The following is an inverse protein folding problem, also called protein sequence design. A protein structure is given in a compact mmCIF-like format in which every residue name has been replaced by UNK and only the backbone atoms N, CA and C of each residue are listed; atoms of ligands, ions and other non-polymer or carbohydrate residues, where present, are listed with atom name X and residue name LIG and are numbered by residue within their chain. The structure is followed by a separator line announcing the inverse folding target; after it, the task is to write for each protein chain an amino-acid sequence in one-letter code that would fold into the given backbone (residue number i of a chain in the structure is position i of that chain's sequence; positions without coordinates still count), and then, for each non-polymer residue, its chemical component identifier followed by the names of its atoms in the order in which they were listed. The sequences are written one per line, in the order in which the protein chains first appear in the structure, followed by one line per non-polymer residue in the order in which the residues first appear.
data_IF_662691974305
#
_entry.id   IF_662691974305
#
_cell.length_a   1.000
_cell.length_b   1.000
_cell.length_c   1.000
_cell.angle_alpha   90.00
_cell.angle_beta   90.00
_cell.angle_gamma   90.00
#
_symmetry.space_group_name_H-M   'P 1'
#
loop_
_entity.id
_entity.type
_entity.pdbx_description
1 polymer ?
#
# COMPACT_ATOMS: atom_id res chain seq x y z
N UNK A 1 -5.67 14.00 -21.40
CA UNK A 1 -4.87 12.96 -21.20
C UNK A 1 -5.86 11.51 -20.83
N UNK A 2 -5.60 10.50 -21.48
CA UNK A 2 -6.73 9.50 -21.48
C UNK A 2 -5.96 8.16 -20.91
N UNK A 3 -5.86 7.39 -19.67
CA UNK A 3 -5.58 6.46 -19.01
C UNK A 3 -6.33 4.67 -18.78
N UNK A 4 -5.97 3.72 -19.10
CA UNK A 4 -6.46 2.85 -18.68
C UNK A 4 -5.65 2.23 -17.20
N UNK A 5 -6.28 2.61 -16.23
CA UNK A 5 -6.11 1.87 -14.86
C UNK A 5 -6.46 0.46 -14.54
N UNK A 6 -5.63 -0.74 -14.36
CA UNK A 6 -5.64 -2.08 -13.99
C UNK A 6 -5.28 -2.24 -12.36
N UNK A 7 -5.45 -3.24 -11.87
CA UNK A 7 -4.96 -3.80 -10.59
C UNK A 7 -4.97 -2.66 -9.39
N UNK A 8 -6.24 -1.89 -9.80
CA UNK A 8 -6.56 -0.82 -8.59
C UNK A 8 -8.14 -1.05 -7.77
N UNK A 9 -8.17 -0.24 -6.80
CA UNK A 9 -9.82 -0.56 -6.39
C UNK A 9 -9.22 1.02 -5.09
N UNK A 10 -10.64 1.45 -5.56
CA UNK A 10 -10.70 2.97 -4.93
C UNK A 10 -11.56 2.18 -3.49
N UNK A 11 -12.53 1.38 -3.04
CA UNK A 11 -13.35 1.71 -2.24
C UNK A 11 -13.16 -0.09 -1.97
N UNK A 12 -11.49 0.06 -1.57
CA UNK A 12 -11.33 -1.31 -1.27
C UNK A 12 -11.31 -0.99 0.82
N UNK A 13 -11.74 -2.37 1.35
CA UNK A 13 -11.26 -3.23 2.79
C UNK A 13 -10.07 -2.77 2.75
N UNK A 14 -9.39 -2.84 2.32
CA UNK A 14 -7.58 -2.57 2.19
C UNK A 14 -7.46 -1.68 2.11
N UNK A 15 -7.25 -0.18 2.74
CA UNK A 15 -7.10 1.05 2.51
C UNK A 15 -5.56 1.06 1.66
N UNK A 16 -4.68 0.23 1.79
CA UNK A 16 -3.44 0.20 1.20
C UNK A 16 -4.09 0.22 -0.42
N UNK A 17 -4.51 -0.64 -0.68
CA UNK A 17 -5.26 -0.38 -2.05
C UNK A 17 -5.73 0.97 -2.63
N UNK A 18 -6.50 1.19 -2.04
CA UNK A 18 -7.11 2.45 -2.01
C UNK A 18 -6.08 3.52 -1.81
N UNK A 19 -5.02 3.62 -1.18
CA UNK A 19 -3.87 4.09 -1.51
C UNK A 19 -2.99 4.29 -2.82
N UNK A 20 -3.08 3.19 -3.07
CA UNK A 20 -2.42 3.08 -4.92
C UNK A 20 -3.50 3.61 -5.77
N UNK A 21 -4.59 4.02 -5.74
CA UNK A 21 -5.54 4.25 -6.69
C UNK A 21 -5.27 5.59 -6.78
N UNK A 22 -5.75 5.89 -5.39
CA UNK A 22 -5.69 7.80 -5.33
C UNK A 22 -4.10 8.42 -5.62
N UNK A 23 -3.34 7.54 -5.21
CA UNK A 23 -1.95 7.97 -5.63
C UNK A 23 -1.62 8.11 -7.11
N UNK A 24 -1.93 7.22 -8.04
CA UNK A 24 -1.71 7.35 -9.16
C UNK A 24 -2.41 8.39 -9.58
N UNK A 25 -3.65 8.66 -9.17
CA UNK A 25 -4.77 9.68 -9.48
C UNK A 25 -4.00 11.36 -9.08
N UNK A 26 -3.75 11.21 -8.54
CA UNK A 26 -2.52 12.68 -7.84
C UNK A 26 -1.55 12.81 -8.67
N UNK A 27 -1.18 11.64 -9.11
CA UNK A 27 0.07 12.02 -9.87
C UNK A 27 0.64 12.30 -10.93
N UNK A 28 -0.86 11.57 -11.63
CA UNK A 28 -1.69 11.49 -13.63
C UNK A 28 -2.39 13.14 -13.64
N UNK A 29 -2.94 13.75 -12.14
CA UNK A 29 -3.71 15.34 -12.07
C UNK A 29 -2.10 15.83 -12.13
N UNK A 30 -1.37 15.75 -11.30
CA UNK A 30 -0.41 16.94 -11.17
C UNK A 30 0.80 16.89 -12.57
N UNK A 31 0.75 15.63 -13.87
CA UNK A 31 1.08 15.67 -14.82
C UNK A 31 0.12 16.51 -15.85
N UNK A 32 -0.96 16.33 -15.93
CA UNK A 32 -2.10 17.33 -16.80
C UNK A 32 -1.82 18.64 -16.70
N UNK A 33 -2.15 18.84 -15.07
CA UNK A 33 -1.93 20.36 -14.40
C UNK A 33 -0.63 21.15 -15.54
N UNK A 34 0.25 20.31 -15.15
CA UNK A 34 1.89 20.80 -15.69
C UNK A 34 1.32 21.24 -17.75
N UNK A 35 0.61 20.29 -18.15
CA UNK A 35 0.23 20.50 -19.49
C UNK A 35 -0.69 21.06 -20.10
N UNK A 36 -1.63 21.77 -19.24
CA UNK A 36 -2.92 22.24 -19.57
C UNK A 36 -3.88 21.50 -20.23
N UNK A 37 -3.84 19.85 -19.79
CA UNK A 37 -4.64 18.67 -20.06
C UNK A 37 -5.76 18.41 -18.82
N UNK A 38 -7.00 18.28 -19.62
CA UNK A 38 -7.91 17.23 -18.25
C UNK A 38 -7.30 15.95 -18.34
N UNK A 39 -7.67 15.09 -17.33
CA UNK A 39 -7.56 13.93 -16.81
C UNK A 39 -8.96 12.99 -17.12
N UNK A 40 -8.94 12.08 -18.19
CA UNK A 40 -9.91 10.73 -18.59
C UNK A 40 -9.11 8.91 -17.81
N UNK A 41 -9.62 9.00 -17.04
CA UNK A 41 -9.63 7.52 -16.34
C UNK A 41 -10.36 6.50 -16.62
N UNK A 42 -10.17 5.69 -17.35
CA UNK A 42 -11.08 4.16 -17.69
C UNK A 42 -10.24 3.31 -16.09
N UNK A 43 -11.24 2.69 -15.34
CA UNK A 43 -10.57 2.02 -14.16
C UNK A 43 -11.33 1.12 -14.28
N UNK A 44 -10.76 -0.58 -14.22
CA UNK A 44 -11.36 -1.71 -13.99
C UNK A 44 -11.32 -1.88 -12.67
N UNK A 45 -12.28 -2.55 -11.80
CA UNK A 45 -12.48 -2.14 -10.77
C UNK A 45 -13.83 -3.65 -10.01
N UNK A 46 -13.36 -4.04 -9.17
CA UNK A 46 -14.24 -5.32 -8.68
C UNK A 46 -15.49 -4.31 -7.80
N UNK A 47 -15.16 -2.97 -7.46
CA UNK A 47 -16.49 -2.35 -6.85
C UNK A 47 -17.73 -1.73 -8.25
N UNK A 48 -18.59 -1.51 -7.66
CA UNK A 48 -19.53 -0.64 -8.55
C UNK A 48 -19.71 0.75 -8.18
N UNK A 49 -18.86 1.59 -7.32
CA UNK A 49 -19.23 2.61 -6.96
C UNK A 49 -18.35 3.65 -7.77
N UNK A 50 -19.12 4.67 -7.73
CA UNK A 50 -18.72 5.70 -8.98
C UNK A 50 -17.72 6.31 -8.12
N UNK A 51 -16.64 6.29 -8.56
CA UNK A 51 -15.57 7.61 -8.17
C UNK A 51 -15.83 8.87 -8.43
N UNK A 52 -15.68 9.67 -7.21
CA UNK A 52 -15.88 11.28 -8.30
C UNK A 52 -14.39 11.63 -7.30
N UNK A 53 -13.31 12.56 -8.11
CA UNK A 53 -12.55 13.24 -7.82
C UNK A 53 -12.35 14.96 -8.43
N UNK A 54 -12.62 15.71 -7.46
CA UNK A 54 -12.85 17.26 -7.83
C UNK A 54 -11.50 17.50 -7.84
N UNK A 55 -11.21 18.73 -9.25
CA UNK A 55 -10.02 19.79 -8.87
C UNK A 55 -10.45 21.36 -10.24
N UNK A 56 -9.81 21.72 -9.08
CA UNK A 56 -10.37 23.46 -9.56
C UNK A 56 -9.67 23.69 -11.03
N UNK A 57 -8.23 22.89 -10.96
CA UNK A 57 -7.62 23.95 -12.03
C UNK A 57 -7.73 22.67 -13.66
N UNK A 58 -8.18 21.13 -13.24
CA UNK A 58 -8.57 20.74 -14.60
C UNK A 58 -10.08 19.38 -14.16
N UNK A 59 -10.31 19.49 -15.81
CA UNK A 59 -11.28 18.55 -15.07
C UNK A 59 -10.82 16.90 -15.38
N UNK A 60 -11.31 16.37 -14.04
CA UNK A 60 -11.17 14.89 -13.91
C UNK A 60 -12.26 14.23 -14.20
N UNK A 61 -12.32 12.82 -14.87
CA UNK A 61 -13.37 11.96 -15.24
C UNK A 61 -12.74 10.85 -15.13
N UNK A 62 -13.73 10.18 -14.48
CA UNK A 62 -13.09 8.45 -13.89
C UNK A 62 -14.85 8.03 -14.31
N UNK A 63 -14.11 7.01 -15.08
CA UNK A 63 -15.35 5.65 -15.45
C UNK A 63 -14.69 4.07 -15.03
N UNK A 64 -15.74 3.60 -14.28
CA UNK A 64 -15.47 2.50 -14.19
C UNK A 64 -16.17 1.33 -14.43
N UNK A 65 -15.32 0.21 -14.85
CA UNK A 65 -15.52 -0.78 -15.52
C UNK A 65 -15.77 -1.92 -14.80
N UNK A 66 -16.91 -2.34 -14.08
CA UNK A 66 -16.95 -3.58 -13.32
C UNK A 66 -16.47 -4.76 -13.72
N UNK A 67 -15.09 -5.80 -13.08
CA UNK A 67 -14.90 -7.11 -13.47
C UNK A 67 -15.89 -7.85 -13.15
N UNK A 68 -16.46 -8.50 -14.52
CA UNK A 68 -17.24 -9.13 -15.02
C UNK A 68 -16.89 -10.47 -15.93
N UNK A 69 -15.89 -11.43 -16.16
CA UNK A 69 -15.34 -12.25 -16.68
C UNK A 69 -15.98 -12.83 -17.60
N UNK A 70 -17.32 -13.37 -17.02
CA UNK A 70 -18.29 -14.44 -17.93
C UNK A 70 -18.94 -13.73 -18.89
N UNK A 71 -18.70 -12.21 -18.84
CA UNK A 71 -20.04 -11.32 -19.60
C UNK A 71 -18.89 -10.86 -21.41
N UNK A 72 -19.27 -11.01 -22.50
CA UNK A 72 -18.57 -10.87 -23.42
C UNK A 72 -18.72 -9.27 -23.53
N UNK A 73 -19.73 -8.54 -23.17
CA UNK A 73 -19.60 -7.28 -22.98
C UNK A 73 -18.33 -6.65 -22.22
N UNK A 74 -18.36 -7.24 -21.09
CA UNK A 74 -17.22 -6.31 -20.67
C UNK A 74 -15.63 -6.64 -21.13
N UNK A 75 -15.54 -7.66 -21.80
CA UNK A 75 -14.23 -7.66 -22.85
C UNK A 75 -14.28 -7.07 -23.50
N UNK A 76 -15.23 -6.60 -24.03
CA UNK A 76 -15.43 -5.46 -25.45
C UNK A 76 -15.14 -3.80 -24.98
N UNK A 77 -16.00 -3.96 -23.63
CA UNK A 77 -15.65 -2.75 -22.79
C UNK A 77 -13.98 -2.65 -22.68
N UNK A 78 -13.51 -3.44 -22.29
CA UNK A 78 -11.91 -3.39 -21.59
C UNK A 78 -11.00 -3.36 -22.84
N UNK A 79 -11.29 -3.69 -24.34
CA UNK A 79 -10.76 -3.54 -25.48
C UNK A 79 -10.95 -2.46 -25.96
N UNK A 80 -11.94 -1.78 -25.90
CA UNK A 80 -12.32 -0.08 -26.07
C UNK A 80 -11.69 0.75 -25.64
N UNK A 81 -11.78 0.38 -24.06
CA UNK A 81 -11.27 1.57 -23.38
C UNK A 81 -9.55 1.20 -23.49
N UNK A 82 -8.71 0.15 -23.89
CA UNK A 82 -7.57 0.42 -23.92
C UNK A 82 -7.24 0.60 -24.93
N UNK A 83 -7.61 0.86 -26.62
CA UNK A 83 -7.59 1.07 -27.15
C UNK A 83 -7.76 3.07 -27.90
N UNK A 84 -8.65 3.18 -26.99
CA UNK A 84 -9.27 4.44 -26.86
C UNK A 84 -7.83 5.40 -25.67
N UNK A 85 -6.90 4.29 -24.87
CA UNK A 85 -6.27 4.93 -24.05
C UNK A 85 -5.00 5.50 -24.94
N UNK A 86 -4.10 6.80 -23.86
CA UNK A 86 -3.23 6.76 -24.13
C UNK A 86 -2.04 5.64 -23.77
N UNK A 87 -2.22 4.84 -22.54
CA UNK A 87 -0.88 4.40 -22.35
C UNK A 87 -2.23 3.52 -21.08
N UNK A 88 -2.15 2.09 -20.47
CA UNK A 88 -2.45 1.57 -19.86
C UNK A 88 -1.50 1.11 -18.42
N UNK A 89 -1.90 1.58 -17.40
CA UNK A 89 -0.85 1.13 -16.58
C UNK A 89 -1.60 0.20 -15.40
N UNK A 90 -0.82 -1.32 -14.92
CA UNK A 90 -1.44 -2.37 -14.06
C UNK A 90 -0.98 -2.20 -12.71
N UNK A 91 -1.50 -2.42 -11.73
CA UNK A 91 -1.09 -2.30 -10.42
C UNK A 91 -0.80 -3.54 -9.63
N UNK A 92 -1.37 -4.24 -10.57
CA UNK A 92 -1.83 -5.78 -10.04
C UNK A 92 -2.23 -5.54 -8.19
N UNK A 93 -2.87 -4.39 -7.61
CA UNK A 93 -2.90 -4.67 -6.41
C UNK A 93 -1.89 -4.35 -5.14
N UNK A 94 -0.57 -3.58 -6.10
CA UNK A 94 0.36 -3.66 -5.40
C UNK A 94 0.90 -5.20 -5.20
N UNK A 95 1.09 -6.32 -5.08
CA UNK A 95 1.37 -7.20 -4.84
C UNK A 95 1.04 -8.49 -5.03
N UNK A 96 -0.21 -8.50 -6.27
CA UNK A 96 -1.30 -9.86 -6.96
C UNK A 96 -0.67 -10.52 -7.72
N UNK A 97 -0.15 -9.87 -8.69
CA UNK A 97 0.83 -10.60 -9.53
C UNK A 97 2.01 -11.47 -9.13
N UNK A 98 1.33 -12.57 -8.76
CA UNK A 98 2.04 -13.74 -7.86
C UNK A 98 0.83 -15.32 -8.22
N UNK A 99 0.91 -15.87 -7.84
CA UNK A 99 0.00 -17.23 -7.80
C UNK A 99 -0.33 -17.83 -6.14
N UNK A 100 0.26 -16.78 -5.31
CA UNK A 100 -0.36 -17.43 -3.86
C UNK A 100 -1.46 -16.88 -3.64
N UNK A 101 -2.52 -15.96 -3.99
CA UNK A 101 -3.53 -15.61 -4.10
C UNK A 101 -4.53 -16.60 -5.03
N UNK A 102 -3.75 -17.38 -5.48
CA UNK A 102 -4.73 -19.02 -5.98
C UNK A 102 -4.43 -18.42 -7.66
N UNK A 103 -4.65 -19.99 -8.46
CA UNK A 103 -4.35 -19.86 -10.23
C UNK A 103 -5.90 -19.41 -10.50
N UNK A 104 -6.80 -19.12 -10.14
CA UNK A 104 -8.14 -18.25 -10.78
C UNK A 104 -8.01 -17.04 -11.02
N UNK A 105 -7.50 -16.22 -10.28
CA UNK A 105 -7.18 -14.70 -9.71
C UNK A 105 -6.04 -14.55 -10.50
N UNK A 106 -4.64 -15.40 -10.74
CA UNK A 106 -3.74 -15.40 -11.15
C UNK A 106 -3.85 -15.16 -12.90
N UNK A 107 -4.89 -16.61 -13.07
CA UNK A 107 -5.07 -16.18 -14.82
C UNK A 107 -5.77 -15.23 -15.39
N UNK A 108 -6.97 -14.71 -14.59
CA UNK A 108 -8.29 -13.61 -14.93
C UNK A 108 -7.30 -12.30 -15.05
N UNK A 109 -6.00 -11.81 -14.01
CA UNK A 109 -5.86 -10.88 -14.07
C UNK A 109 -4.39 -10.78 -15.70
N UNK A 110 -4.21 -12.38 -15.82
CA UNK A 110 -2.69 -12.54 -17.06
C UNK A 110 -4.46 -12.52 -18.22
N UNK A 111 -5.26 -12.51 -18.23
CA UNK A 111 -5.73 -12.43 -19.48
C UNK A 111 -6.09 -11.22 -19.92
N UNK A 112 -6.12 -9.84 -19.07
CA UNK A 112 -6.74 -8.50 -18.77
C UNK A 112 -4.91 -7.68 -19.62
N UNK A 113 -3.96 -8.52 -18.68
CA UNK A 113 -3.11 -8.21 -19.15
C UNK A 113 -2.22 -8.46 -20.90
N UNK A 114 -3.41 -9.48 -21.26
CA UNK A 114 -2.87 -10.10 -22.30
C UNK A 114 -4.01 -9.14 -23.59
N UNK A 115 -4.51 -8.99 -22.83
CA UNK A 115 -5.82 -7.94 -23.46
C UNK A 115 -5.18 -6.70 -23.85
N UNK A 116 -4.75 -6.19 -22.88
CA UNK A 116 -3.64 -4.88 -22.72
C UNK A 116 -3.04 -5.05 -24.04
N UNK A 117 -1.94 -5.99 -23.96
CA UNK A 117 -0.55 -5.89 -24.65
C UNK A 117 -1.20 -6.46 -26.40
N UNK A 118 -2.32 -6.88 -26.66
CA UNK A 118 -2.94 -6.87 -27.82
C UNK A 118 -3.81 -5.39 -28.13
N UNK A 119 -4.18 -4.70 -27.49
CA UNK A 119 -4.60 -3.47 -27.77
C UNK A 119 -3.79 -2.61 -28.73
N UNK A 120 -2.20 -2.91 -28.92
CA UNK A 120 -1.37 -2.34 -29.08
C UNK A 120 -0.89 -0.69 -28.54
N UNK A 121 -1.86 -0.29 -27.19
CA UNK A 121 -1.58 0.93 -26.69
C UNK A 121 -0.39 0.05 -25.68
N UNK A 122 0.36 1.66 -25.28
CA UNK A 122 1.76 1.08 -24.13
C UNK A 122 1.00 0.52 -23.33
N UNK A 123 1.61 -0.42 -22.75
CA UNK A 123 1.09 -1.38 -21.23
C UNK A 123 2.22 -1.43 -20.73
N UNK A 124 2.00 -1.09 -19.48
CA UNK A 124 3.30 -0.64 -18.84
C UNK A 124 2.68 -1.19 -17.00
N UNK A 125 3.58 -2.40 -16.50
CA UNK A 125 3.51 -2.58 -15.45
C UNK A 125 4.21 -1.74 -14.07
N UNK A 126 3.04 -1.06 -13.41
CA UNK A 126 3.34 -0.04 -12.57
C UNK A 126 4.34 -0.61 -11.47
N UNK A 127 4.25 0.41 -10.69
CA UNK A 127 5.64 0.21 -9.53
C UNK A 127 4.75 -0.80 -8.19
N UNK A 128 5.24 -2.08 -8.22
CA UNK A 128 4.62 -3.15 -7.48
C UNK A 128 5.41 -4.12 -7.05
N UNK A 129 5.10 -4.91 -6.45
CA UNK A 129 5.60 -6.44 -5.99
C UNK A 129 5.61 -7.77 -7.01
N UNK A 130 6.17 -8.20 -7.78
CA UNK A 130 6.53 -9.28 -8.87
C UNK A 130 6.80 -10.43 -8.24
N UNK A 131 5.58 -11.47 -8.05
CA UNK A 131 5.64 -12.95 -7.59
C UNK A 131 6.33 -13.05 -5.89
N UNK A 132 6.79 -13.95 -5.87
CA UNK A 132 7.17 -15.41 -6.51
C UNK A 132 5.44 -15.81 -6.78
N UNK A 133 6.20 -16.71 -8.47
CA UNK A 133 5.29 -17.72 -8.84
C UNK A 133 6.25 -18.71 -8.56
N UNK A 134 4.98 -19.85 -7.84
CA UNK A 134 5.48 -21.61 -7.46
C UNK A 134 5.26 -22.04 -8.63
N UNK A 135 4.29 -22.13 -9.30
CA UNK A 135 3.54 -22.94 -10.49
C UNK A 135 4.59 -22.37 -11.55
N UNK A 136 4.95 -23.46 -12.65
CA UNK A 136 5.50 -23.51 -13.56
C UNK A 136 4.63 -23.12 -14.55
N UNK A 137 3.48 -22.94 -14.51
CA UNK A 137 2.14 -22.15 -15.46
C UNK A 137 2.42 -20.90 -15.50
N UNK A 138 2.49 -20.60 -13.92
CA UNK A 138 2.03 -19.31 -14.01
C UNK A 138 3.73 -18.78 -14.36
N UNK A 139 4.57 -19.26 -14.02
CA UNK A 139 6.67 -18.61 -14.50
C UNK A 139 6.34 -18.81 -15.75
N UNK A 140 6.25 -19.41 -16.84
CA UNK A 140 6.04 -19.15 -18.06
C UNK A 140 4.92 -17.94 -18.67
N UNK A 141 3.62 -18.14 -17.60
CA UNK A 141 2.77 -16.51 -18.71
C UNK A 141 3.53 -15.29 -18.08
N UNK A 142 3.59 -15.38 -16.96
CA UNK A 142 4.29 -14.00 -16.18
C UNK A 142 5.32 -14.02 -16.62
N UNK A 143 6.34 -14.61 -17.53
CA UNK A 143 7.25 -14.04 -17.99
C UNK A 143 6.82 -13.69 -19.39
N UNK A 144 6.12 -14.50 -20.41
CA UNK A 144 5.76 -13.70 -21.42
C UNK A 144 5.09 -12.17 -20.93
N UNK A 145 4.63 -11.74 -19.94
CA UNK A 145 3.90 -10.75 -19.79
C UNK A 145 4.26 -9.64 -19.87
N UNK A 146 5.38 -9.77 -18.97
CA UNK A 146 6.86 -8.93 -18.32
C UNK A 146 8.01 -9.31 -19.59
N UNK A 147 7.81 -10.22 -20.45
CA UNK A 147 8.79 -9.23 -21.90
C UNK A 147 7.78 -8.82 -22.72
N UNK A 148 6.90 -8.95 -22.98
CA UNK A 148 6.17 -8.14 -23.49
C UNK A 148 5.14 -6.92 -23.76
N UNK A 149 5.15 -6.26 -22.20
CA UNK A 149 4.86 -5.08 -21.78
C UNK A 149 6.19 -3.89 -22.28
N UNK A 150 5.65 -2.75 -22.00
CA UNK A 150 6.14 -1.65 -22.54
C UNK A 150 7.20 -1.43 -21.38
N UNK A 151 7.02 -1.25 -20.15
CA UNK A 151 8.25 -0.91 -19.47
C UNK A 151 7.61 -2.25 -17.98
N UNK A 152 8.08 -1.83 -17.03
CA UNK A 152 7.94 -2.75 -16.27
C UNK A 152 9.06 -2.53 -14.87
N UNK A 153 7.53 -1.67 -14.07
CA UNK A 153 8.24 -1.48 -12.73
C UNK A 153 8.42 -1.75 -11.33
N UNK A 154 8.75 -2.03 -10.72
CA UNK A 154 9.25 -2.54 -9.67
C UNK A 154 9.11 -1.94 -8.22
N UNK A 155 8.81 -1.85 -7.00
CA UNK A 155 9.20 -1.19 -5.95
C UNK A 155 9.90 -1.12 -5.08
N UNK A 156 10.97 -2.69 -5.59
CA UNK A 156 11.52 -2.74 -4.54
C UNK A 156 12.45 -3.72 -4.88
N UNK A 157 14.16 -4.12 -4.45
CA UNK A 157 14.96 -4.92 -5.42
C UNK A 157 14.84 -6.33 -5.48
N UNK A 158 13.93 -6.80 -4.55
CA UNK A 158 14.01 -7.90 -4.47
C UNK A 158 13.00 -8.61 -5.79
N UNK A 159 12.12 -7.78 -6.14
CA UNK A 159 11.36 -8.20 -7.33
C UNK A 159 11.87 -7.71 -8.25
N UNK A 160 13.11 -6.30 -8.71
CA UNK A 160 13.97 -6.81 -9.39
C UNK A 160 14.89 -7.86 -9.77
N UNK A 161 15.55 -8.31 -8.97
CA UNK A 161 16.11 -9.10 -8.92
C UNK A 161 15.46 -10.95 -9.32
N UNK A 162 14.20 -10.69 -9.23
CA UNK A 162 13.19 -12.15 -9.08
C UNK A 162 12.82 -11.72 -10.97
N UNK A 163 12.47 -10.94 -11.25
CA UNK A 163 12.00 -10.63 -12.86
C UNK A 163 13.19 -11.07 -13.82
N UNK A 164 14.91 -10.37 -13.18
CA UNK A 164 15.37 -10.63 -13.84
C UNK A 164 15.62 -12.13 -14.11
N UNK A 165 16.08 -12.73 -12.90
CA UNK A 165 16.10 -14.36 -13.17
C UNK A 165 14.45 -15.02 -13.93
N UNK A 166 13.78 -15.06 -13.43
CA UNK A 166 12.40 -15.29 -14.14
C UNK A 166 12.24 -15.17 -16.13
N UNK A 167 12.61 -14.06 -16.47
CA UNK A 167 12.66 -13.77 -17.56
C UNK A 167 13.81 -12.89 -18.37
N UNK A 168 15.28 -12.71 -17.75
CA UNK A 168 16.09 -12.27 -18.02
C UNK A 168 15.40 -10.23 -18.46
N UNK A 169 14.57 -9.92 -18.04
CA UNK A 169 14.06 -8.59 -18.32
C UNK A 169 14.72 -7.32 -16.76
N UNK A 170 15.67 -6.42 -17.19
CA UNK A 170 15.99 -5.40 -16.69
C UNK A 170 14.52 -4.56 -15.92
N UNK A 171 14.01 -4.93 -15.06
CA UNK A 171 12.49 -4.21 -14.59
C UNK A 171 13.44 -3.02 -13.58
N UNK A 172 12.83 -1.57 -14.34
CA UNK A 172 12.82 -0.17 -13.54
C UNK A 172 12.95 -0.48 -11.95
N UNK A 173 13.24 0.09 -11.04
CA UNK A 173 13.69 -0.07 -9.70
C UNK A 173 12.94 1.40 -9.54
N UNK A 174 11.97 1.35 -8.90
CA UNK A 174 11.27 2.78 -8.45
C UNK A 174 11.11 2.75 -6.42
N UNK A 175 9.91 3.34 -6.12
CA UNK A 175 9.41 3.43 -4.62
C UNK A 175 7.82 3.23 -4.94
N UNK A 176 7.19 2.87 -3.93
CA UNK A 176 5.57 3.02 -4.02
C UNK A 176 5.45 4.00 -3.99
N UNK A 177 4.28 3.67 -5.16
CA UNK A 177 3.80 5.29 -5.76
C UNK A 177 2.83 5.58 -4.32
N UNK A 178 2.09 4.64 -3.48
CA UNK A 178 1.32 5.16 -1.96
C UNK A 178 2.32 6.61 -1.42
N UNK A 179 3.85 6.47 -1.63
CA UNK A 179 4.24 8.30 -0.58
C UNK A 179 3.74 9.08 -1.23
N UNK A 180 3.07 8.93 -2.42
CA UNK A 180 2.24 10.35 -2.81
C UNK A 180 1.17 10.92 -2.70
N UNK A 181 0.28 9.83 -1.64
CA UNK A 181 -0.92 10.00 -1.51
C UNK A 181 -1.23 11.24 -0.69
N UNK A 182 -2.17 11.80 -1.06
CA UNK A 182 -2.59 13.14 -0.14
C UNK A 182 -2.61 12.75 0.35
N UNK A 183 -2.72 14.14 1.65
CA UNK A 183 -3.48 14.11 3.39
C UNK A 183 -3.90 15.50 3.54
N UNK A 184 -4.58 15.87 3.97
CA UNK A 184 -4.91 17.51 4.93
C UNK A 184 -4.39 16.99 6.27
N UNK A 185 -3.32 17.85 6.78
CA UNK A 185 -3.11 17.82 7.91
C UNK A 185 -4.44 18.68 8.55
N UNK A 186 -4.24 17.60 10.22
CA UNK A 186 -5.17 17.82 11.15
C UNK A 186 -4.60 19.23 11.94
N UNK A 187 -5.88 19.85 12.38
CA UNK A 187 -5.46 20.76 13.78
C UNK A 187 -5.63 20.06 14.84
N UNK A 188 -4.70 20.00 15.76
CA UNK A 188 -4.65 19.45 17.07
C UNK A 188 -4.50 20.02 18.08
N UNK A 189 -5.47 19.96 19.07
CA UNK A 189 -5.12 20.67 20.48
C UNK A 189 -3.89 19.78 21.11
N UNK A 190 -2.70 20.01 20.95
CA UNK A 190 -1.34 18.82 21.86
C UNK A 190 -1.06 19.46 22.99
N UNK A 191 -1.73 18.69 23.59
CA UNK A 191 -1.27 18.93 25.30
C UNK A 191 0.07 18.74 25.22
N UNK A 192 0.40 19.45 25.86
CA UNK A 192 2.11 19.52 26.41
C UNK A 192 2.78 18.60 26.98
N UNK A 193 4.01 18.08 26.72
CA UNK A 193 4.47 17.23 26.89
C UNK A 193 4.02 15.51 26.79
N UNK A 194 2.79 15.65 26.25
CA UNK A 194 2.31 13.77 25.64
C UNK A 194 2.69 13.98 24.37
N UNK A 195 2.96 12.77 24.12
CA UNK A 195 3.57 11.35 23.47
C UNK A 195 2.46 11.12 22.41
N UNK A 196 2.21 11.46 21.21
CA UNK A 196 0.82 10.58 20.63
C UNK A 196 1.75 9.75 19.85
N UNK A 197 0.89 8.25 20.23
CA UNK A 197 1.79 7.16 19.65
C UNK A 197 0.06 6.42 19.02
N UNK A 198 0.41 6.20 17.49
CA UNK A 198 -0.28 5.74 16.09
C UNK A 198 0.04 4.58 16.53
N UNK A 199 -1.34 3.54 16.46
CA UNK A 199 -0.41 2.04 16.62
C UNK A 199 -1.81 1.23 15.78
N UNK A 200 -1.36 0.68 14.96
CA UNK A 200 -1.89 -0.05 13.83
C UNK A 200 -2.03 -1.36 14.36
N UNK A 201 -2.46 -2.34 14.76
CA UNK A 201 -2.69 -3.48 15.27
C UNK A 201 -3.08 -4.46 14.05
N UNK A 202 -2.50 -5.82 13.50
CA UNK A 202 -3.06 -6.05 12.05
C UNK A 202 -3.76 -7.38 12.69
N UNK A 203 -4.85 -7.31 12.20
CA UNK A 203 -6.25 -8.49 12.12
C UNK A 203 -5.80 -9.50 11.47
N UNK A 204 -4.64 -9.62 10.46
CA UNK A 204 -4.04 -10.72 9.77
C UNK A 204 -2.95 -11.54 10.68
N UNK A 205 -2.40 -10.71 12.04
CA UNK A 205 -1.50 -11.48 12.83
C UNK A 205 -1.80 -12.03 14.21
N UNK A 206 -3.35 -11.40 14.23
CA UNK A 206 -4.04 -11.28 15.66
C UNK A 206 -4.09 -12.91 16.08
N UNK A 207 -4.63 -13.46 15.25
CA UNK A 207 -5.33 -15.13 15.15
C UNK A 207 -5.33 -15.64 13.93
N UNK A 208 -6.08 -16.56 14.35
CA UNK A 208 -5.88 -17.74 13.59
C UNK A 208 -6.91 -17.70 11.86
N UNK A 209 -8.10 -16.50 12.43
CA UNK A 209 -9.09 -16.61 11.72
C UNK A 209 -8.96 -16.20 10.31
N UNK A 210 -7.45 -15.13 10.32
CA UNK A 210 -7.36 -14.73 8.67
C UNK A 210 -7.11 -15.99 7.85
N UNK A 211 -6.55 -17.06 8.23
CA UNK A 211 -6.08 -17.96 7.24
C UNK A 211 -4.96 -17.81 7.19
N UNK A 212 -3.95 -16.90 7.50
CA UNK A 212 -2.27 -16.59 7.31
C UNK A 212 -1.97 -17.81 8.45
N UNK A 213 -1.01 -18.51 8.34
CA UNK A 213 -0.58 -18.88 9.42
C UNK A 213 0.80 -18.16 9.81
N UNK A 214 0.60 -17.19 10.93
CA UNK A 214 1.81 -16.46 11.31
C UNK A 214 3.33 -16.99 11.88
N UNK A 215 2.58 -18.08 12.41
CA UNK A 215 3.62 -18.95 13.55
C UNK A 215 4.63 -19.55 12.29
N UNK A 216 4.71 -19.68 11.04
CA UNK A 216 5.55 -20.35 9.70
C UNK A 216 6.28 -18.69 9.37
N UNK A 217 6.07 -17.97 9.74
CA UNK A 217 6.39 -16.52 8.80
C UNK A 217 7.33 -15.69 9.46
N UNK A 218 6.71 -15.44 11.15
CA UNK A 218 6.99 -14.79 12.34
C UNK A 218 7.67 -15.67 13.32
N UNK A 219 8.54 -15.09 13.60
CA UNK A 219 9.37 -15.53 15.03
C UNK A 219 8.68 -15.04 16.02
N UNK A 220 7.92 -13.84 16.27
CA UNK A 220 7.43 -12.72 16.93
C UNK A 220 6.10 -13.20 17.45
N UNK A 221 5.57 -13.70 18.79
CA UNK A 221 4.46 -13.71 19.31
C UNK A 221 4.37 -12.19 18.83
N UNK A 222 2.79 -12.07 17.84
CA UNK A 222 2.73 -10.95 17.71
C UNK A 222 1.24 -10.53 18.42
N UNK A 223 0.51 -10.91 18.82
CA UNK A 223 -0.69 -11.08 20.09
C UNK A 223 0.39 -10.58 21.83
N UNK A 224 1.42 -11.25 21.98
CA UNK A 224 2.21 -10.78 23.25
C UNK A 224 3.31 -10.02 23.07
N UNK A 225 3.38 -9.64 21.47
CA UNK A 225 4.01 -8.32 21.14
C UNK A 225 3.48 -7.03 21.75
N UNK A 226 1.86 -7.03 20.86
CA UNK A 226 0.90 -5.52 21.06
C UNK A 226 0.74 -5.54 22.67
N UNK A 227 0.24 -6.73 23.33
CA UNK A 227 -0.50 -6.49 24.72
C UNK A 227 0.69 -6.15 25.65
N UNK A 228 2.20 -6.69 25.48
CA UNK A 228 3.36 -6.24 25.97
C UNK A 228 3.27 -4.48 25.75
N UNK A 229 2.91 -4.07 24.58
CA UNK A 229 3.47 -2.31 24.17
C UNK A 229 2.28 -2.03 24.91
N UNK A 230 0.90 -2.37 24.79
CA UNK A 230 0.10 -1.77 25.22
C UNK A 230 0.11 -1.42 26.98
N UNK A 231 0.62 -2.58 27.96
CA UNK A 231 0.60 -2.57 28.91
C UNK A 231 1.70 -1.54 29.41
N UNK A 232 2.81 -1.20 28.94
CA UNK A 232 3.62 -0.30 29.09
C UNK A 232 3.67 1.05 28.52
N UNK A 233 2.61 1.35 27.67
CA UNK A 233 2.35 2.59 27.31
C UNK A 233 1.04 2.51 27.70
N UNK A 234 0.32 2.24 28.54
CA UNK A 234 -0.92 2.61 29.40
C UNK A 234 -0.76 2.93 31.05
N UNK A 235 0.27 2.38 31.17
CA UNK A 235 1.30 3.07 32.66
C UNK A 235 1.96 4.42 32.50
N UNK A 236 2.32 4.74 31.18
CA UNK A 236 2.81 6.19 31.57
C UNK A 236 2.01 7.45 30.50
N UNK A 237 1.70 7.74 31.69
CA UNK A 237 1.18 9.47 31.67
C UNK A 237 1.65 10.15 30.75
N UNK A 238 2.68 10.57 30.24
CA UNK A 238 2.94 10.93 28.87
C UNK A 238 3.17 10.50 27.82
N UNK A 239 1.87 9.33 27.65
CA UNK A 239 1.88 8.53 26.40
C UNK A 239 0.12 8.74 26.39
N UNK A 240 -0.23 9.05 25.05
CA UNK A 240 -1.42 9.18 24.26
C UNK A 240 -1.79 7.93 23.71
N UNK A 241 -2.52 6.89 23.22
CA UNK A 241 -2.09 5.84 22.63
C UNK A 241 -3.82 5.77 21.79
N UNK A 242 -3.28 6.07 20.15
CA UNK A 242 -4.21 6.29 19.02
C UNK A 242 -4.16 4.48 18.50
N UNK A 243 -5.24 3.89 18.51
CA UNK A 243 -5.55 2.68 17.78
C UNK A 243 -6.08 3.30 16.41
N UNK A 244 -5.65 2.59 15.27
CA UNK A 244 -5.59 3.25 13.97
C UNK A 244 -5.90 2.09 12.73
N UNK A 245 -7.16 1.81 12.40
CA UNK A 245 -7.15 0.69 12.01
C UNK A 245 -7.00 0.73 10.11
N UNK A 246 -6.61 -0.11 9.76
CA UNK A 246 -6.03 0.33 8.17
C UNK A 246 -6.98 -0.71 7.10
N UNK A 247 -7.18 -1.77 7.87
CA UNK A 247 -7.91 -2.91 6.93
C UNK A 247 -9.17 -3.21 7.68
N UNK A 248 -10.28 -2.81 7.38
CA UNK A 248 -11.54 -3.21 7.78
C UNK A 248 -12.71 -3.32 6.89
N UNK A 249 -14.03 -4.24 7.19
CA UNK A 249 -14.88 -3.96 6.36
C UNK A 249 -16.12 -3.29 7.38
N UNK A 250 -16.54 -2.19 6.61
CA UNK A 250 -17.86 -1.64 7.11
C UNK A 250 -18.82 -1.78 8.27
N UNK A 251 -19.21 -3.62 7.50
CA UNK A 251 -19.92 -4.68 8.05
C UNK A 251 -19.46 -5.33 9.19
N UNK A 252 -17.85 -5.36 9.51
CA UNK A 252 -17.33 -6.06 10.58
C UNK A 252 -17.02 -7.75 9.95
N UNK A 253 -17.24 -7.93 8.53
CA UNK A 253 -17.21 -9.01 8.32
C UNK A 253 -15.91 -9.88 7.64
N UNK A 254 -15.17 -9.06 7.50
CA UNK A 254 -13.64 -8.93 7.18
C UNK A 254 -12.72 -9.95 8.17
N UNK A 255 -12.22 -11.28 7.61
CA UNK A 255 -11.38 -11.88 8.28
C UNK A 255 -9.82 -11.48 8.88
N UNK A 256 -9.46 -10.13 8.12
CA UNK A 256 -7.93 -9.68 8.43
C UNK A 256 -8.42 -8.48 9.22
N UNK A 257 -9.68 -8.01 10.05
CA UNK A 257 -10.25 -6.88 10.18
C UNK A 257 -9.42 -6.11 11.34
N UNK A 258 -8.79 -5.26 11.02
CA UNK A 258 -7.76 -4.50 12.15
C UNK A 258 -8.97 -3.47 13.03
N UNK A 259 -10.00 -3.41 12.38
CA UNK A 259 -11.05 -2.56 13.50
C UNK A 259 -11.85 -3.51 14.19
N UNK A 260 -11.67 -4.89 14.52
CA UNK A 260 -12.09 -6.05 15.27
C UNK A 260 -10.97 -5.87 16.30
N UNK A 261 -9.54 -5.57 16.13
CA UNK A 261 -8.56 -6.13 17.19
C UNK A 261 -8.30 -4.64 17.98
N UNK A 262 -8.39 -3.13 16.98
CA UNK A 262 -8.66 -2.35 17.87
C UNK A 262 -10.16 -1.98 18.65
N UNK A 263 -10.98 -2.46 18.83
CA UNK A 263 -12.34 -2.56 19.29
C UNK A 263 -11.71 -3.02 20.55
N UNK A 264 -11.12 -4.38 20.63
CA UNK A 264 -10.95 -5.52 21.55
C UNK A 264 -9.53 -4.64 22.40
N UNK A 265 -8.90 -4.30 21.52
CA UNK A 265 -8.16 -3.42 22.86
C UNK A 265 -8.14 -2.41 23.44
N UNK A 266 -8.90 -1.15 22.60
CA UNK A 266 -10.10 -0.27 23.51
C UNK A 266 -10.57 -0.69 24.30
N UNK A 267 -11.35 -1.87 23.99
CA UNK A 267 -12.57 -2.63 25.16
C UNK A 267 -11.42 -2.37 26.89
N UNK A 268 -9.86 -3.62 26.30
CA UNK A 268 -9.25 -3.49 27.51
C UNK A 268 -8.30 -2.93 27.89
N UNK A 269 -8.38 -1.68 27.23
CA UNK A 269 -7.23 -0.39 27.27
C UNK A 269 -8.27 0.55 27.51
N UNK A 270 -9.14 1.16 28.53
CA UNK A 270 -10.53 2.32 28.03
C UNK A 270 -9.45 3.92 27.69
N UNK A 271 -8.49 3.93 28.42
CA UNK A 271 -7.60 4.99 28.21
C UNK A 271 -7.12 5.47 26.60
N UNK A 272 -6.87 4.70 25.78
CA UNK A 272 -6.57 4.67 24.05
C UNK A 272 -7.59 5.59 23.37
N UNK A 273 -7.41 5.77 22.36
CA UNK A 273 -8.57 6.90 21.22
C UNK A 273 -8.72 5.55 20.44
N UNK A 274 -10.00 5.28 20.28
CA UNK A 274 -10.28 4.25 18.73
C UNK A 274 -10.82 4.79 17.75
N UNK A 275 -10.08 5.31 16.79
CA UNK A 275 -9.70 6.36 15.76
C UNK A 275 -10.70 5.35 14.49
N UNK A 276 -12.10 5.78 14.36
CA UNK A 276 -12.74 5.39 13.78
C UNK A 276 -13.61 5.75 12.47
N UNK A 277 -13.45 7.24 12.51
CA UNK A 277 -14.09 8.57 11.30
C UNK A 277 -13.80 8.04 10.39
N UNK A 278 -12.48 7.66 9.94
CA UNK A 278 -11.72 8.12 8.44
C UNK A 278 -12.35 6.66 7.52
N UNK A 279 -12.44 7.08 6.41
CA UNK A 279 -13.13 6.24 5.41
C UNK A 279 -12.27 5.92 4.20
N UNK A 280 -11.25 6.95 3.95
CA UNK A 280 -10.61 6.71 2.92
C UNK A 280 -9.45 6.59 3.17
N UNK A 281 -8.13 6.54 2.39
CA UNK A 281 -6.72 5.89 2.92
C UNK A 281 -6.19 7.50 3.05
N UNK A 282 -6.84 8.61 2.49
CA UNK A 282 -6.28 10.22 2.67
C UNK A 282 -6.56 10.85 4.13
N UNK A 283 -8.02 10.22 4.59
CA UNK A 283 -8.64 10.48 6.10
C UNK A 283 -7.34 9.71 7.18
N UNK A 284 -7.18 8.19 6.73
CA UNK A 284 -6.40 7.73 7.95
C UNK A 284 -4.89 8.08 7.94
N UNK A 285 -4.63 8.65 6.32
CA UNK A 285 -3.19 9.53 6.72
C UNK A 285 -3.22 10.65 7.38
N UNK A 286 -4.14 11.57 7.23
CA UNK A 286 -4.18 12.62 7.93
C UNK A 286 -4.11 12.04 9.42
N UNK A 287 -4.72 11.04 10.34
CA UNK A 287 -4.91 10.96 11.14
C UNK A 287 -3.63 10.51 11.74
N UNK A 288 -3.15 9.30 11.24
CA UNK A 288 -1.29 9.16 11.12
C UNK A 288 -0.15 10.31 11.07
N UNK A 289 -0.94 11.18 10.36
CA UNK A 289 0.45 12.12 10.10
C UNK A 289 0.27 13.69 11.15
N UNK A 290 -0.86 13.50 12.28
CA UNK A 290 -0.89 13.83 13.44
C UNK A 290 -0.38 13.41 14.00
N UNK A 291 0.10 12.27 14.58
CA UNK A 291 0.71 11.13 15.39
C UNK A 291 2.16 11.64 15.80
N UNK A 292 3.00 11.32 17.22
CA UNK A 292 4.61 11.96 17.01
C UNK A 292 5.53 10.41 16.66
N UNK A 293 4.84 9.27 17.07
CA UNK A 293 5.20 8.08 16.64
C UNK A 293 4.27 7.26 15.92
N UNK A 294 4.53 6.50 14.86
CA UNK A 294 3.47 5.41 14.77
C UNK A 294 4.65 4.30 14.54
N UNK A 295 3.88 2.65 14.90
CA UNK A 295 3.71 1.72 14.91
C UNK A 295 3.05 0.75 13.97
N UNK A 296 3.19 -0.12 13.06
CA UNK A 296 2.28 -0.46 12.45
C UNK A 296 2.58 -2.10 11.85
N UNK A 297 1.91 -2.91 11.59
CA UNK A 297 2.10 -4.49 10.45
C UNK A 297 1.67 -4.00 9.22
N UNK A 298 0.46 -2.68 9.02
CA UNK A 298 0.20 -2.66 7.49
C UNK A 298 1.46 -1.79 7.09
N UNK A 299 1.85 -2.13 5.61
CA UNK A 299 3.22 -1.69 4.85
C UNK A 299 2.36 -0.12 4.45
N UNK A 300 0.98 -0.04 4.17
CA UNK A 300 0.72 1.36 3.59
C UNK A 300 0.29 2.12 4.76
N UNK A 301 -0.14 2.19 6.04
CA UNK A 301 -0.31 2.39 6.95
C UNK A 301 1.29 2.84 7.79
N UNK A 302 2.05 2.31 7.63
CA UNK A 302 3.55 2.70 7.74
C UNK A 302 4.45 3.54 6.58
N UNK A 303 4.03 3.75 5.46
CA UNK A 303 4.00 4.54 4.31
C UNK A 303 3.20 5.62 4.64
N UNK A 304 2.35 5.34 4.77
CA UNK A 304 1.82 6.96 5.34
C UNK A 304 2.06 7.76 6.27
N UNK A 305 2.49 7.09 7.29
CA UNK A 305 3.45 7.70 8.91
C UNK A 305 4.74 8.06 8.11
N UNK A 306 5.67 7.11 7.36
CA UNK A 306 6.92 7.71 6.96
C UNK A 306 6.78 8.74 5.76
N UNK A 307 5.55 8.61 5.03
CA UNK A 307 5.85 9.98 4.02
C UNK A 307 5.37 11.22 4.40
N UNK A 308 4.48 11.15 5.63
CA UNK A 308 3.64 12.23 6.36
C UNK A 308 4.83 12.71 7.41
N UNK A 309 6.16 12.53 7.33
CA UNK A 309 7.43 12.67 8.34
C UNK A 309 7.63 12.67 9.51
N UNK A 310 6.55 11.13 10.15
CA UNK A 310 5.75 10.87 11.36
C UNK A 310 6.93 9.85 11.94
N UNK A 311 7.57 9.84 12.98
CA UNK A 311 8.80 8.54 13.50
C UNK A 311 8.27 7.30 13.28
N UNK A 312 8.89 6.83 12.83
CA UNK A 312 7.91 5.04 11.93
C UNK A 312 8.38 3.95 12.67
N UNK A 313 8.00 2.98 13.00
CA UNK A 313 8.57 2.17 13.49
C UNK A 313 7.73 0.69 12.80
N UNK A 314 7.62 0.03 11.55
CA UNK A 314 7.09 -0.56 11.02
C UNK A 314 7.33 -1.65 11.69
N UNK A 315 6.57 -2.89 11.94
CA UNK A 315 6.68 -4.12 11.95
C UNK A 315 6.65 -5.24 11.10
N UNK A 316 7.77 -5.73 10.45
CA UNK A 316 7.50 -6.46 9.17
C UNK A 316 7.01 -7.75 9.53
N UNK A 317 6.30 -8.57 8.84
CA UNK A 317 5.89 -9.83 8.91
C UNK A 317 6.40 -10.44 7.02
N UNK A 318 6.96 -9.73 6.14
CA UNK A 318 7.40 -9.90 5.18
C UNK A 318 8.48 -9.56 4.59
N UNK A 319 9.52 -10.32 3.82
CA UNK A 319 10.86 -9.89 3.08
C UNK A 319 10.61 -8.50 2.38
N UNK A 320 9.55 -8.83 1.59
CA UNK A 320 9.12 -7.77 1.05
C UNK A 320 9.42 -5.93 1.63
N UNK A 321 8.22 -6.66 2.86
CA UNK A 321 8.45 -5.33 3.72
C UNK A 321 9.31 -4.31 4.31
N UNK A 322 10.83 -5.64 4.36
CA UNK A 322 11.60 -5.38 4.81
C UNK A 322 12.53 -4.73 3.85
N UNK A 323 12.56 -5.30 2.04
CA UNK A 323 13.09 -4.63 1.32
C UNK A 323 12.82 -3.28 0.77
N UNK A 324 11.38 -2.75 0.69
CA UNK A 324 11.14 -1.38 0.67
C UNK A 324 12.00 -0.28 1.93
N UNK A 325 12.17 -0.74 3.52
CA UNK A 325 12.67 0.13 4.02
C UNK A 325 14.02 0.23 3.97
N UNK A 326 14.67 -0.63 3.53
CA UNK A 326 16.24 -1.14 3.68
C UNK A 326 16.55 0.10 2.17
N UNK A 327 15.92 -0.18 1.05
CA UNK A 327 15.77 0.26 0.06
C UNK A 327 15.95 1.73 0.25
N UNK A 328 15.03 2.52 1.31
CA UNK A 328 15.44 3.55 1.38
C UNK A 328 16.24 4.69 2.49
N UNK A 329 17.00 3.27 2.83
CA UNK A 329 18.54 3.40 3.97
C UNK A 329 17.61 3.49 5.56
N UNK A 330 16.37 2.96 5.96
CA UNK A 330 15.93 3.03 7.17
C UNK A 330 15.88 1.83 8.04
N UNK A 331 16.55 2.12 8.75
CA UNK A 331 17.00 0.97 10.09
C UNK A 331 15.93 0.69 11.24
N UNK A 332 15.11 1.63 11.40
CA UNK A 332 13.84 1.44 11.95
C UNK A 332 12.97 0.38 12.45
N UNK A 333 13.23 -0.80 12.15
CA UNK A 333 12.21 -2.04 11.51
C UNK A 333 12.56 -3.19 12.04
N UNK A 334 11.59 -3.11 12.91
CA UNK A 334 11.23 -4.79 13.57
C UNK A 334 10.92 -5.90 13.02
N UNK A 335 12.05 -6.84 12.19
CA UNK A 335 11.41 -8.35 11.48
C UNK A 335 10.58 -9.22 12.42
N UNK A 336 9.64 -9.29 11.98
CA UNK A 336 8.95 -10.27 12.72
C UNK A 336 9.38 -12.01 12.40
N UNK A 337 10.23 -11.97 11.19
CA UNK A 337 10.83 -13.38 11.02
C UNK A 337 11.98 -13.04 11.57
N UNK A 338 12.60 -12.50 12.37
CA UNK A 338 14.15 -12.39 12.76
C UNK A 338 14.59 -11.98 13.84
N UNK A 339 13.27 -11.66 14.83
CA UNK A 339 13.18 -10.97 16.02
C UNK A 339 12.36 -11.86 17.02
N UNK A 340 13.44 -12.30 17.99
CA UNK A 340 11.91 -12.62 19.05
C UNK A 340 10.95 -11.46 19.47
N UNK A 341 10.40 -11.85 20.43
CA UNK A 341 8.73 -11.35 21.04
C UNK A 341 9.49 -10.18 22.17
N UNK A 342 10.57 -10.64 23.04
CA UNK A 342 11.18 -9.73 23.80
C UNK A 342 11.99 -8.89 23.56
N UNK A 343 12.73 -9.11 22.14
CA UNK A 343 13.55 -7.52 21.71
C UNK A 343 12.66 -7.08 20.85
N UNK A 344 11.91 -7.44 20.57
CA UNK A 344 10.74 -6.60 19.44
C UNK A 344 9.97 -5.67 20.52
N UNK A 345 9.64 -5.94 21.54
CA UNK A 345 9.26 -5.53 22.59
C UNK A 345 10.06 -4.08 23.46
N UNK A 346 10.88 -4.79 23.50
CA UNK A 346 12.56 -3.63 24.32
C UNK A 346 12.74 -2.62 23.03
N UNK A 347 13.00 -3.22 21.74
CA UNK A 347 13.14 -2.50 20.66
C UNK A 347 12.46 -1.08 20.41
N UNK A 348 11.15 -1.65 20.37
CA UNK A 348 10.01 -0.55 19.86
C UNK A 348 9.96 -0.05 21.28
N UNK A 349 9.75 -0.16 22.84
CA UNK A 349 9.83 1.02 23.81
C UNK A 349 10.68 1.60 23.52
N UNK A 350 12.26 1.23 23.46
CA UNK A 350 13.31 2.50 23.53
C UNK A 350 13.30 3.20 22.38
N UNK A 351 12.28 2.86 21.18
CA UNK A 351 12.14 4.06 20.08
C UNK A 351 10.95 4.75 20.39
N UNK A 352 10.16 4.39 20.64
CA UNK A 352 9.57 5.05 21.06
C UNK A 352 10.04 6.32 21.81
N UNK A 353 10.38 6.33 23.20
CA UNK A 353 11.14 7.23 23.77
C UNK A 353 11.96 8.29 23.18
N UNK A 354 12.57 7.61 21.81
CA UNK A 354 13.81 8.07 21.31
C UNK A 354 13.11 8.95 19.96
N UNK A 355 11.90 9.20 19.74
CA UNK A 355 10.56 9.37 18.51
C UNK A 355 11.30 10.66 17.69
N UNK A 356 12.04 11.80 18.69
CA UNK A 356 12.30 13.07 18.05
C UNK A 356 13.90 12.56 16.66
N UNK A 357 14.53 11.74 17.81
CA UNK A 357 15.73 10.95 16.57
C UNK A 357 15.12 10.15 15.49
N UNK A 358 14.34 9.32 15.68
CA UNK A 358 13.24 8.55 14.84
C UNK A 358 12.96 9.62 13.32
N UNK A 359 11.96 10.83 14.26
CA UNK A 359 11.67 11.55 13.06
C UNK A 359 12.64 12.37 12.16
N UNK A 360 13.89 12.86 12.87
CA UNK A 360 15.23 13.04 12.15
C UNK A 360 15.83 11.97 10.87
N UNK A 361 15.70 11.10 11.21
CA UNK A 361 16.11 9.56 10.34
C UNK A 361 14.94 9.46 9.62
N UNK A 362 13.87 9.43 9.29
CA UNK A 362 12.81 9.55 8.55
C UNK A 362 12.80 10.75 7.75
N UNK A 363 12.82 12.14 7.92
CA UNK A 363 13.11 13.39 7.44
C UNK A 363 14.34 13.50 6.26
N UNK A 364 15.55 12.42 6.85
CA UNK A 364 16.55 12.12 5.98
C UNK A 364 16.33 11.08 4.75
N UNK A 365 15.75 10.20 5.20
CA UNK A 365 15.37 8.80 3.98
C UNK A 365 14.59 9.44 3.13
N UNK A 366 13.46 10.25 3.83
CA UNK A 366 12.30 10.92 2.88
C UNK A 366 13.32 11.69 1.91
N UNK A 367 14.38 12.29 1.45
CA UNK A 367 15.21 12.82 0.72
C UNK A 367 15.11 12.08 -0.44
N UNK A 368 15.32 10.47 -0.37
CA UNK A 368 15.41 10.05 -1.41
C UNK A 368 14.06 9.65 -2.13
N UNK A 369 13.50 9.99 -1.42
CA UNK A 369 11.52 9.34 -2.55
C UNK A 369 11.58 9.83 -3.71
N UNK A 370 11.67 11.55 -3.99
CA UNK A 370 11.66 11.81 -4.82
C UNK A 370 12.55 11.57 -6.27
N UNK A 371 13.78 10.92 -6.00
CA UNK A 371 14.74 10.57 -7.08
C UNK A 371 14.32 9.53 -7.26
N UNK A 372 13.86 8.37 -6.56
CA UNK A 372 13.39 6.97 -6.60
C UNK A 372 12.05 7.14 -7.25
N UNK A 373 11.32 8.04 -7.01
CA UNK A 373 10.10 7.98 -7.94
C UNK A 373 9.89 9.17 -9.34
N UNK A 374 11.15 9.64 -9.75
CA UNK A 374 11.22 10.29 -11.03
C UNK A 374 11.54 9.40 -11.68
N UNK A 375 11.84 7.73 -12.29
CA UNK A 375 12.04 6.95 -12.63
C UNK A 375 11.04 6.75 -13.79
N UNK A 376 9.95 6.19 -12.76
CA UNK A 376 8.45 6.32 -12.96
C UNK A 376 7.73 7.72 -13.66
N UNK A 377 7.87 8.62 -13.02
CA UNK A 377 7.31 9.96 -12.93
C UNK A 377 7.79 10.52 -14.66
N UNK A 378 8.97 10.30 -14.99
CA UNK A 378 9.48 11.01 -16.24
C UNK A 378 8.95 9.69 -17.35
N UNK A 379 8.54 8.49 -17.00
CA UNK A 379 8.01 7.87 -17.86
C UNK A 379 7.05 8.56 -18.57
N UNK A 380 5.91 8.70 -17.27
CA UNK A 380 4.44 9.04 -17.66
C UNK A 380 4.29 10.06 -18.08
N UNK A 381 5.56 11.15 -17.74
CA UNK A 381 5.62 12.65 -18.55
C UNK A 381 5.54 12.75 -19.74
N UNK A 382 6.50 11.88 -20.57
CA UNK A 382 7.16 11.59 -22.09
C UNK A 382 5.45 10.67 -22.41
N UNK A 383 4.60 10.11 -21.90
CA UNK A 383 3.71 9.69 -22.14
C UNK A 383 2.19 10.83 -23.28
#
# INVERSE_FOLDING_TARGET
MRVSLLGVEFYSENRGCGALAYSIVEILKQICKKKGDNLHITAILFSNHPVVIKDDDIEVTIECIKIAPKKFTYWKACKRAFADSNFILDFSMGDSFADIYGMKRFFLASMLKELAIKSKTKFIMAPQTIGPFSRREAKIWASHILKACNECFVRDTLSQKYVKELCGRNALLTTDVAFALPYKERIIDKKEGIVRVGLNPSGLLWGKESGFDAEKHVSVDYKEYIECLMQAWTKDEMVEIHLIPHVFAEDGSGMEDDLRVCKELHKKYPATVLETGARTPMEIKSIIASMDVFTGARMHATIAAFSSGVATIPFSYSRKFEGLYHDLGYAYLISGASTNTQEAVKKTLAWVKEYKKLRENVKECRKNIPDKQRVFLDVLKNM
#
